data_IF_916015986529
#
_entry.id   IF_916015986529
#
_cell.length_a   1.000
_cell.length_b   1.000
_cell.length_c   1.000
_cell.angle_alpha   90.00
_cell.angle_beta   90.00
_cell.angle_gamma   90.00
#
_symmetry.space_group_name_H-M   'P 1'
#
loop_
_entity.id
_entity.type
_entity.pdbx_description
1 polymer ?
#
# COMPACT_ATOMS: atom_id res chain seq x y z
N UNK A 1 7.16 20.99 1.16
CA UNK A 1 6.60 20.37 2.77
C UNK A 1 5.57 19.37 2.47
N UNK A 2 6.40 18.14 2.30
CA UNK A 2 5.95 16.87 2.15
C UNK A 2 5.23 16.69 3.67
N UNK A 3 3.92 16.43 3.37
CA UNK A 3 3.23 16.05 4.41
C UNK A 3 3.00 14.25 4.60
N UNK A 4 2.74 13.51 6.05
CA UNK A 4 2.98 12.80 6.36
C UNK A 4 1.92 11.69 5.25
N UNK A 5 1.02 12.09 4.71
CA UNK A 5 0.19 11.24 3.83
C UNK A 5 1.15 11.36 2.19
N UNK A 6 1.53 12.57 1.75
CA UNK A 6 2.40 12.08 1.02
C UNK A 6 3.16 11.44 0.60
N UNK A 7 4.00 11.11 1.40
CA UNK A 7 4.94 9.91 2.09
C UNK A 7 4.30 8.53 2.26
N UNK A 8 3.47 8.41 2.28
CA UNK A 8 2.48 7.24 2.31
C UNK A 8 2.20 7.05 0.47
N UNK A 9 1.43 7.57 0.27
CA UNK A 9 1.25 7.60 -0.85
C UNK A 9 1.92 7.70 -1.77
N UNK A 10 3.25 8.14 -1.44
CA UNK A 10 4.78 7.77 -2.52
C UNK A 10 5.45 6.12 -2.55
N UNK A 11 5.51 5.96 -1.17
CA UNK A 11 6.01 4.74 -0.83
C UNK A 11 4.92 3.94 -1.44
N UNK A 12 3.79 3.54 -0.77
CA UNK A 12 2.64 2.80 -1.50
C UNK A 12 2.64 2.22 -2.93
N UNK A 13 3.11 3.79 -3.72
CA UNK A 13 3.08 3.55 -5.22
C UNK A 13 4.09 3.62 -5.69
N UNK A 14 5.72 3.41 -5.27
CA UNK A 14 6.85 2.75 -5.53
C UNK A 14 6.81 1.40 -5.06
N UNK A 15 6.00 0.53 -4.49
CA UNK A 15 5.92 -0.48 -4.30
C UNK A 15 4.89 -1.07 -4.99
N UNK A 16 3.69 -0.40 -5.52
CA UNK A 16 3.51 -1.09 -6.66
C UNK A 16 4.07 -1.12 -8.06
N UNK A 17 4.82 0.46 -8.21
CA UNK A 17 5.51 0.46 -9.39
C UNK A 17 6.57 -0.78 -9.44
N UNK A 18 7.30 -1.04 -8.66
CA UNK A 18 8.72 -2.26 -8.66
C UNK A 18 7.99 -3.40 -8.74
N UNK A 19 6.67 -3.48 -8.00
CA UNK A 19 6.03 -4.65 -8.43
C UNK A 19 4.91 -5.20 -10.05
N UNK A 20 4.96 -3.97 -10.08
CA UNK A 20 4.18 -4.00 -12.02
C UNK A 20 5.92 -4.06 -12.60
N UNK A 21 6.67 -3.84 -12.54
CA UNK A 21 7.82 -3.89 -13.52
C UNK A 21 8.34 -5.12 -13.17
N UNK A 22 8.41 -6.08 -12.59
CA UNK A 22 8.97 -7.33 -11.93
C UNK A 22 7.97 -8.34 -13.00
N UNK A 23 6.77 -7.67 -12.71
CA UNK A 23 5.64 -8.71 -13.77
C UNK A 23 5.83 -8.67 -14.90
N UNK A 24 5.92 -7.17 -15.59
CA UNK A 24 5.80 -6.81 -16.66
C UNK A 24 7.18 -7.93 -17.25
N UNK A 25 8.39 -7.86 -17.04
CA UNK A 25 9.53 -8.38 -17.51
C UNK A 25 9.30 -10.07 -17.60
N UNK A 26 8.25 -10.44 -17.37
CA UNK A 26 7.91 -11.87 -17.90
C UNK A 26 7.02 -11.78 -19.31
N UNK A 27 7.88 -12.57 -20.26
CA UNK A 27 6.85 -12.28 -21.70
C UNK A 27 5.66 -13.18 -21.50
N UNK A 28 5.34 -13.91 -20.76
CA UNK A 28 4.11 -14.56 -20.84
C UNK A 28 2.80 -13.93 -20.18
N UNK A 29 2.91 -13.06 -19.33
CA UNK A 29 2.15 -11.72 -18.80
C UNK A 29 0.95 -11.34 -19.71
N UNK A 30 -0.20 -11.42 -20.52
CA UNK A 30 -0.56 -10.49 -21.70
C UNK A 30 -1.98 -10.50 -20.33
N UNK A 31 -1.70 -9.47 -20.10
CA UNK A 31 -2.36 -8.66 -19.34
C UNK A 31 -1.82 -7.11 -18.80
N UNK A 32 -1.83 -6.25 -19.30
CA UNK A 32 -1.85 -4.79 -18.97
C UNK A 32 -2.65 -4.02 -17.80
N UNK A 33 -2.98 -4.94 -17.54
CA UNK A 33 -4.00 -4.64 -15.92
C UNK A 33 -2.68 -4.88 -14.99
N UNK A 34 -2.09 -3.73 -14.56
CA UNK A 34 -1.51 -4.15 -12.47
C UNK A 34 -1.45 -5.02 -11.92
N UNK A 35 -0.79 -6.27 -11.93
CA UNK A 35 -1.25 -7.50 -11.26
C UNK A 35 -2.68 -7.16 -9.67
N UNK A 36 -3.20 -7.05 -9.90
CA UNK A 36 -4.33 -7.16 -8.61
C UNK A 36 -3.38 -7.56 -7.20
N UNK A 37 -3.19 -6.44 -6.54
CA UNK A 37 -2.48 -7.18 -5.11
C UNK A 37 -3.45 -7.96 -4.06
N UNK A 38 -3.05 -8.82 -3.93
CA UNK A 38 -3.40 -9.84 -3.09
C UNK A 38 -2.87 -9.19 -1.49
N UNK A 39 -3.48 -9.62 -0.90
CA UNK A 39 -3.48 -8.51 0.85
C UNK A 39 -2.48 -9.21 1.89
N UNK A 40 -1.73 -10.32 1.07
CA UNK A 40 -0.18 -10.42 1.63
C UNK A 40 0.61 -9.68 1.23
N UNK A 41 0.71 -9.39 -0.24
CA UNK A 41 1.03 -8.21 -0.57
C UNK A 41 1.08 -6.80 0.12
N UNK A 42 -0.07 -6.51 0.11
CA UNK A 42 -0.44 -5.54 0.76
C UNK A 42 0.38 -5.12 2.66
N UNK A 43 0.20 -6.36 2.93
CA UNK A 43 0.57 -6.54 4.25
C UNK A 43 2.04 -5.88 4.34
N UNK A 44 3.15 -6.84 3.15
CA UNK A 44 4.43 -6.42 3.41
C UNK A 44 4.55 -5.15 2.75
N UNK A 45 3.85 -4.29 2.25
CA UNK A 45 3.63 -2.58 2.22
C UNK A 45 3.37 -1.83 3.76
N UNK A 46 2.52 -2.52 4.20
CA UNK A 46 1.99 -1.79 5.75
C UNK A 46 3.42 -2.23 6.40
N UNK A 47 4.48 -2.89 6.31
CA UNK A 47 6.23 -3.13 7.29
C UNK A 47 6.58 -1.76 6.69
N UNK A 48 6.83 -1.54 6.04
CA UNK A 48 7.39 0.06 5.70
C UNK A 48 6.94 0.95 5.98
N UNK A 49 5.66 0.95 6.07
CA UNK A 49 4.60 2.22 6.46
C UNK A 49 4.59 2.14 8.13
N UNK A 50 4.84 0.80 8.54
CA UNK A 50 5.62 1.09 10.00
C UNK A 50 7.02 1.42 10.23
N UNK A 51 7.80 1.26 9.95
CA UNK A 51 8.87 1.63 9.59
C UNK A 51 8.54 3.02 9.38
N UNK A 52 8.30 3.41 8.59
CA UNK A 52 7.99 5.24 8.17
C UNK A 52 7.48 6.16 9.50
N UNK A 53 6.07 5.58 10.07
CA UNK A 53 5.45 5.98 11.10
C UNK A 53 6.13 5.79 12.45
N UNK A 54 6.94 4.32 12.56
CA UNK A 54 7.87 4.33 13.66
C UNK A 54 6.68 3.89 14.74
N UNK A 55 5.86 3.32 14.52
CA UNK A 55 4.55 2.34 14.68
C UNK A 55 4.04 1.73 14.24
N UNK A 56 3.26 0.26 14.85
CA UNK A 56 3.17 -1.01 14.29
C UNK A 56 1.59 -0.34 14.03
N UNK A 57 0.92 -1.05 12.84
CA UNK A 57 -0.24 -0.42 13.02
C UNK A 57 -0.63 -1.62 12.63
N UNK A 58 -1.72 -1.86 13.08
CA UNK A 58 -2.71 -3.58 12.61
C UNK A 58 -3.05 -3.37 11.55
N UNK A 59 -2.68 -4.55 10.71
CA UNK A 59 -3.29 -4.79 9.01
C UNK A 59 -4.47 -5.12 9.48
N UNK A 60 -5.10 -5.61 10.03
CA UNK A 60 -7.23 -5.76 9.90
C UNK A 60 -7.55 -4.81 9.88
N UNK A 61 -6.83 -3.44 10.13
CA UNK A 61 -7.34 -1.92 10.52
C UNK A 61 -7.37 -1.30 8.90
N UNK A 62 -6.34 -1.94 8.59
CA UNK A 62 -6.13 -0.93 7.06
C UNK A 62 -6.12 -1.53 5.64
N UNK A 63 -5.68 -3.25 5.52
CA UNK A 63 -5.45 -3.87 4.76
C UNK A 63 -7.53 -4.82 4.20
N UNK A 64 -7.65 -4.69 3.28
CA UNK A 64 -8.78 -5.14 2.77
C UNK A 64 -9.13 -6.56 2.49
N UNK A 65 -9.74 -7.46 3.30
CA UNK A 65 -9.59 -8.88 3.12
C UNK A 65 -9.78 -9.43 1.55
N UNK A 66 -10.18 -8.42 0.47
CA UNK A 66 -10.31 -9.03 -0.90
C UNK A 66 -9.35 -8.46 -1.83
N UNK A 67 -8.12 -7.71 -1.28
CA UNK A 67 -6.87 -7.39 -1.45
C UNK A 67 -7.48 -6.03 -2.83
N UNK A 68 -6.59 -5.73 -3.66
CA UNK A 68 -7.01 -4.42 -4.11
C UNK A 68 -6.70 -4.46 -5.70
N UNK A 69 -7.62 -3.79 -6.34
CA UNK A 69 -8.07 -3.70 -7.81
C UNK A 69 -7.05 -3.23 -8.90
N UNK A 70 -6.56 -1.95 -8.15
CA UNK A 70 -5.56 -1.03 -8.58
C UNK A 70 -4.92 0.17 -7.58
N UNK A 71 -4.03 0.19 -8.11
CA UNK A 71 -2.92 1.30 -7.62
C UNK A 71 -3.59 2.34 -6.80
N UNK A 72 -4.25 3.42 -7.20
CA UNK A 72 -5.15 4.55 -6.58
C UNK A 72 -5.69 3.68 -5.49
N UNK A 73 -6.70 2.77 -5.71
CA UNK A 73 -7.42 2.11 -4.41
C UNK A 73 -6.23 1.58 -3.14
N UNK A 74 -5.62 1.02 -3.61
CA UNK A 74 -4.49 0.42 -2.43
C UNK A 74 -4.00 1.55 -1.92
N UNK A 75 -3.11 2.75 -2.35
CA UNK A 75 -2.67 3.81 -2.00
C UNK A 75 -3.77 4.27 -1.29
N UNK A 76 -4.81 5.00 -1.51
CA UNK A 76 -5.77 6.00 -0.78
C UNK A 76 -6.42 5.21 0.19
N UNK A 77 -7.15 3.62 0.51
CA UNK A 77 -7.61 2.93 1.42
C UNK A 77 -6.41 2.61 2.91
N UNK A 78 -5.01 2.10 1.47
CA UNK A 78 -4.00 2.32 2.95
C UNK A 78 -3.77 3.15 3.59
N UNK A 79 -3.50 4.50 2.93
CA UNK A 79 -3.43 5.94 3.23
C UNK A 79 -4.22 6.38 4.48
N UNK A 80 -5.52 6.29 3.84
CA UNK A 80 -6.32 6.60 4.86
C UNK A 80 -6.73 5.73 6.56
N UNK A 81 -6.62 4.41 6.26
CA UNK A 81 -6.77 3.26 7.26
C UNK A 81 -5.49 3.83 8.33
N UNK A 82 -4.15 4.20 7.65
CA UNK A 82 -2.70 4.78 8.16
C UNK A 82 -3.44 5.92 9.10
N UNK A 83 -4.18 7.23 8.50
CA UNK A 83 -4.02 8.29 8.94
C UNK A 83 -5.15 8.27 9.96
N UNK A 84 -6.24 7.46 9.62
CA UNK A 84 -6.90 7.41 10.61
C UNK A 84 -6.64 6.82 11.86
N UNK A 85 -6.26 5.65 11.53
CA UNK A 85 -5.64 4.92 12.85
C UNK A 85 -4.91 5.66 13.58
N UNK A 86 -3.44 6.56 12.95
CA UNK A 86 -2.93 7.72 13.55
C UNK A 86 -3.25 9.14 14.63
N UNK A 87 -4.41 9.31 13.96
CA UNK A 87 -5.46 10.36 14.51
C UNK A 87 -6.11 9.93 15.89
N UNK A 88 -6.71 8.54 15.99
CA UNK A 88 -7.06 7.94 16.67
C UNK A 88 -6.23 7.36 18.29
N UNK A 89 -5.19 7.63 17.72
CA UNK A 89 -4.24 6.96 18.69
C UNK A 89 -3.35 8.26 19.47
N UNK A 90 -3.68 9.35 19.04
CA UNK A 90 -3.38 10.83 19.30
C UNK A 90 -3.94 11.59 20.73
N UNK A 91 -5.28 10.73 20.70
CA UNK A 91 -6.66 10.89 21.87
C UNK A 91 -6.47 10.14 22.98
#
# INVERSE_FOLDING_TARGET
>A
MTTLQSKIEDLLGAFWDEREIAIAGDPTSIDDMGAPMDSLTACEAMIDIDVLVGKKIPVEVVISNGGYESRDQFIQQVTEGVLTYLANEDE
#
